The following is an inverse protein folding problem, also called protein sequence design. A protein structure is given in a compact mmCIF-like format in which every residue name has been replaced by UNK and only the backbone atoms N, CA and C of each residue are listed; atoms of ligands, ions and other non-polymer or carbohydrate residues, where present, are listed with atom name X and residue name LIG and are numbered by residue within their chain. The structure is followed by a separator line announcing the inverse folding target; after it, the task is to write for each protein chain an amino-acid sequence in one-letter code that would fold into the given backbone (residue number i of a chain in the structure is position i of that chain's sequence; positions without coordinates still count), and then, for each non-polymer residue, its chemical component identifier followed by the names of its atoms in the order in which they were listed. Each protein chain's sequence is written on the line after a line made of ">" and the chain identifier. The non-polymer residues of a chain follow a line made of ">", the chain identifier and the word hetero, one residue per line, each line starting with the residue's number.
data_IF_120240453508
#
_entry.id   IF_120240453508
#
_cell.length_a   1.000
_cell.length_b   1.000
_cell.length_c   1.000
_cell.angle_alpha   90.00
_cell.angle_beta   90.00
_cell.angle_gamma   90.00
#
_symmetry.space_group_name_H-M   'P 1'
#
loop_
_entity.id
_entity.type
_entity.pdbx_description
1 polymer ?
#
# COMPACT_ATOMS: atom_id res chain seq x y z
N UNK A 1 -7.75 -17.48 -2.92
CA UNK A 1 -7.57 -16.02 -3.53
C UNK A 1 -9.33 -15.33 -3.24
N UNK A 2 -9.65 -13.86 -2.58
CA UNK A 2 -10.43 -13.21 -2.55
C UNK A 2 -10.78 -12.82 -3.94
N UNK A 3 -12.37 -12.70 -4.17
CA UNK A 3 -12.85 -11.85 -5.18
C UNK A 3 -13.33 -10.62 -4.76
N UNK A 4 -12.67 -9.41 -4.94
CA UNK A 4 -13.88 -8.10 -4.47
C UNK A 4 -14.27 -7.52 -6.16
N UNK A 5 -15.59 -7.01 -5.53
CA UNK A 5 -16.17 -6.13 -6.70
C UNK A 5 -15.29 -5.52 -7.25
N UNK A 6 -15.21 -4.39 -8.34
CA UNK A 6 -14.48 -3.40 -8.88
C UNK A 6 -14.94 -2.08 -8.16
N UNK A 7 -13.80 -1.53 -7.20
CA UNK A 7 -14.16 -0.41 -5.99
C UNK A 7 -15.06 -0.91 -4.76
N UNK A 8 -14.65 -2.15 -4.84
CA UNK A 8 -15.06 -2.77 -3.11
C UNK A 8 -14.41 -1.93 -2.13
N UNK A 9 -15.38 -1.38 -0.89
CA UNK A 9 -14.56 -0.95 -0.13
C UNK A 9 -14.08 -2.56 0.91
N UNK A 10 -12.75 -2.28 1.27
CA UNK A 10 -11.84 -3.10 2.20
C UNK A 10 -11.00 -2.34 3.39
N UNK A 11 -11.19 -3.00 4.24
CA UNK A 11 -10.17 -2.96 5.44
C UNK A 11 -8.98 -3.86 5.09
N UNK A 12 -7.58 -3.35 5.36
CA UNK A 12 -6.49 -3.75 5.36
C UNK A 12 -6.59 -4.66 7.49
N UNK A 13 -5.83 -5.60 7.03
CA UNK A 13 -5.54 -6.06 8.48
C UNK A 13 -4.15 -6.27 8.80
N UNK A 14 -3.48 -5.32 9.56
CA UNK A 14 -2.22 -4.95 10.36
C UNK A 14 -1.23 -4.33 8.98
N UNK A 15 -1.83 -3.20 8.02
CA UNK A 15 -1.17 -2.34 7.38
C UNK A 15 0.49 -1.90 8.30
N UNK A 16 0.97 -1.78 7.26
CA UNK A 16 2.55 -1.53 7.42
C UNK A 16 2.92 -1.06 6.41
N UNK A 17 3.83 0.09 6.41
CA UNK A 17 4.21 1.27 5.46
C UNK A 17 5.53 1.05 5.44
N UNK A 18 6.29 0.97 4.53
CA UNK A 18 7.66 1.20 4.08
C UNK A 18 8.05 2.75 3.52
N UNK A 19 8.83 3.43 3.67
CA UNK A 19 9.05 4.63 2.53
C UNK A 19 10.31 4.82 2.65
N UNK A 20 10.67 4.33 1.45
CA UNK A 20 12.07 4.86 0.90
C UNK A 20 12.38 6.37 -0.14
N UNK A 21 13.09 7.07 0.54
CA UNK A 21 12.98 8.46 -0.15
C UNK A 21 14.68 8.22 -0.93
N UNK A 22 14.86 8.60 -1.86
CA UNK A 22 16.29 8.51 -3.02
C UNK A 22 16.01 9.80 -3.81
N UNK A 23 16.94 10.37 -4.28
CA UNK A 23 17.58 11.84 -5.09
C UNK A 23 17.85 11.54 -6.67
N UNK A 24 17.31 12.02 -7.45
CA UNK A 24 17.73 12.02 -8.55
C UNK A 24 18.02 13.63 -9.21
N UNK A 25 19.16 13.64 -9.56
CA UNK A 25 19.99 15.11 -9.83
C UNK A 25 19.85 16.35 -8.71
N UNK A 26 18.72 16.79 -8.79
CA UNK A 26 18.16 17.91 -7.34
C UNK A 26 16.76 17.53 -7.45
N UNK A 27 16.05 16.57 -7.72
CA UNK A 27 14.46 16.54 -7.20
C UNK A 27 14.70 15.05 -6.41
N UNK A 28 13.81 15.44 -5.17
CA UNK A 28 13.84 14.46 -4.35
C UNK A 28 12.44 13.41 -4.67
N UNK A 29 12.46 11.57 -4.48
CA UNK A 29 11.76 10.93 -4.45
C UNK A 29 11.22 10.40 -3.87
N UNK A 30 9.95 9.91 -3.41
CA UNK A 30 9.63 8.61 -2.02
C UNK A 30 9.10 7.58 -2.41
N UNK A 31 9.91 6.41 -2.33
CA UNK A 31 8.85 4.99 -2.82
C UNK A 31 8.16 4.55 -1.38
N UNK A 32 7.05 4.29 -2.26
CA UNK A 32 5.79 3.84 -0.80
C UNK A 32 5.48 2.36 -1.15
N UNK A 33 6.14 1.64 -0.08
CA UNK A 33 5.37 0.30 -0.19
C UNK A 33 4.33 -0.15 0.94
N UNK A 34 3.24 -0.44 0.76
CA UNK A 34 2.43 -1.32 1.54
C UNK A 34 2.23 -2.29 1.78
N UNK A 35 2.36 -2.91 2.94
CA UNK A 35 2.08 -3.81 3.08
C UNK A 35 0.92 -4.13 4.24
N UNK A 36 -0.13 -5.34 4.09
CA UNK A 36 -1.15 -6.09 4.94
C UNK A 36 -0.89 -7.46 4.96
N UNK A 37 -0.97 -8.11 5.98
CA UNK A 37 -1.15 -9.62 6.18
C UNK A 37 -2.54 -10.40 5.81
N UNK A 38 -3.47 -9.62 5.85
CA UNK A 38 -5.14 -9.67 4.27
C UNK A 38 -5.70 -8.28 4.41
N UNK A 39 -6.74 -8.58 3.62
CA UNK A 39 -7.92 -7.63 2.82
C UNK A 39 -9.26 -8.40 3.60
N UNK A 40 -10.14 -7.67 4.05
CA UNK A 40 -11.33 -8.14 4.32
C UNK A 40 -11.89 -7.07 3.62
N UNK A 41 -13.50 -7.52 3.58
CA UNK A 41 -14.86 -6.68 3.45
C UNK A 41 -14.98 -5.58 4.55
N UNK A 42 -15.39 -4.51 4.06
CA UNK A 42 -15.85 -3.57 5.41
C UNK A 42 -17.16 -3.73 5.55
#
# INVERSE_FOLDING_TARGET
>A
EKHFGFEERVKLVNPRITAEGYKIGTRGFTNYLLHADDMIKE
#
